data_IF_333107761096
#
_entry.id   IF_333107761096
#
_cell.length_a   1.000
_cell.length_b   1.000
_cell.length_c   1.000
_cell.angle_alpha   90.00
_cell.angle_beta   90.00
_cell.angle_gamma   90.00
#
_symmetry.space_group_name_H-M   'P 1'
#
loop_
_entity.id
_entity.type
_entity.pdbx_description
1 polymer ?
#
# COMPACT_ATOMS: atom_id res chain seq x y z
N UNK A 1 10.71 6.26 27.44
CA UNK A 1 9.05 6.10 27.12
C UNK A 1 8.49 6.72 28.37
N UNK A 2 7.14 6.44 28.62
CA UNK A 2 6.49 7.04 29.40
C UNK A 2 6.72 5.03 30.57
N UNK A 3 6.69 5.01 31.99
CA UNK A 3 6.77 3.69 32.11
C UNK A 3 5.30 3.45 32.97
N UNK A 4 4.99 1.87 33.12
CA UNK A 4 3.79 1.88 34.03
C UNK A 4 2.17 2.66 33.03
N UNK A 5 2.79 2.39 31.65
CA UNK A 5 1.59 2.94 31.28
C UNK A 5 0.02 1.56 31.25
N UNK A 6 0.71 0.49 31.36
CA UNK A 6 0.01 -0.80 31.77
C UNK A 6 0.58 -1.16 33.14
N UNK A 7 -0.25 -1.83 33.48
CA UNK A 7 -0.35 -2.02 35.35
C UNK A 7 -0.94 -3.26 35.22
N UNK A 8 0.22 -4.48 35.60
CA UNK A 8 -0.73 -6.08 35.78
C UNK A 8 -1.71 -6.08 36.59
N UNK A 9 -2.69 -6.83 36.27
CA UNK A 9 -3.71 -6.86 37.32
C UNK A 9 -3.62 -8.15 37.89
N UNK A 10 -3.66 -8.50 39.18
CA UNK A 10 -3.68 -10.18 40.14
C UNK A 10 -4.83 -10.66 39.59
N UNK A 11 -4.66 -12.21 39.85
CA UNK A 11 -5.92 -12.86 40.21
C UNK A 11 -6.79 -12.65 41.53
N UNK A 12 -7.88 -12.14 41.94
CA UNK A 12 -8.13 -12.09 43.26
C UNK A 12 -8.59 -13.96 43.80
N UNK A 13 -9.09 -14.46 42.55
CA UNK A 13 -9.81 -16.34 43.08
C UNK A 13 -9.06 -16.92 41.95
N UNK A 14 -9.10 -18.11 42.27
CA UNK A 14 -9.19 -19.83 41.33
C UNK A 14 -9.56 -20.65 41.58
N UNK A 15 -10.22 -21.32 40.58
CA UNK A 15 -10.77 -23.16 40.92
C UNK A 15 -10.58 -23.28 39.69
N UNK A 16 -10.42 -24.89 39.90
CA UNK A 16 -9.75 -25.98 39.13
C UNK A 16 -10.35 -27.04 39.28
N UNK A 17 -10.97 -27.75 38.27
CA UNK A 17 -11.45 -28.84 37.77
C UNK A 17 -10.70 -29.81 37.01
N UNK A 18 -10.56 -31.17 37.54
CA UNK A 18 -10.08 -32.17 37.06
C UNK A 18 -8.01 -31.87 36.17
N UNK A 19 -7.71 -30.65 37.40
CA UNK A 19 -6.46 -29.72 37.25
C UNK A 19 -5.50 -30.18 38.44
N UNK A 20 -4.48 -30.46 38.33
CA UNK A 20 -3.44 -30.39 39.75
C UNK A 20 -3.05 -28.79 40.33
N UNK A 21 -2.99 -28.15 41.60
CA UNK A 21 -2.81 -27.11 41.45
C UNK A 21 -1.72 -26.64 41.11
N UNK A 22 -2.12 -24.89 40.18
CA UNK A 22 -1.12 -24.53 39.65
C UNK A 22 -0.18 -24.05 41.22
N UNK A 23 1.06 -24.03 41.48
CA UNK A 23 2.03 -23.70 42.60
C UNK A 23 1.83 -22.75 43.72
N UNK A 24 1.95 -23.59 44.61
CA UNK A 24 0.68 -22.67 45.62
C UNK A 24 0.81 -20.78 46.01
N UNK A 25 1.39 -20.14 44.89
CA UNK A 25 2.07 -18.85 45.58
C UNK A 25 1.98 -17.57 45.20
N UNK A 26 1.37 -17.28 43.83
CA UNK A 26 1.35 -16.49 42.91
C UNK A 26 -0.41 -16.23 42.59
N UNK A 27 -0.91 -15.46 42.98
CA UNK A 27 -1.93 -14.65 42.57
C UNK A 27 -1.76 -13.97 41.55
N UNK A 28 -0.68 -13.65 40.85
CA UNK A 28 0.13 -12.99 39.57
C UNK A 28 -0.56 -13.21 38.30
N UNK A 29 -1.13 -13.07 37.15
CA UNK A 29 -0.91 -13.20 35.92
C UNK A 29 -0.45 -14.03 35.36
N UNK A 30 0.19 -14.71 35.27
CA UNK A 30 1.47 -15.46 33.96
C UNK A 30 1.46 -16.44 33.32
N UNK A 31 2.63 -17.17 33.02
CA UNK A 31 2.88 -18.62 32.42
C UNK A 31 2.50 -19.48 34.01
N UNK A 32 1.62 -20.38 33.50
CA UNK A 32 0.54 -21.28 34.49
C UNK A 32 0.96 -23.19 33.49
N UNK A 33 1.59 -23.74 34.61
CA UNK A 33 1.99 -25.21 33.83
C UNK A 33 0.84 -26.14 34.57
N UNK A 34 0.44 -26.76 34.21
CA UNK A 34 -1.20 -27.74 34.52
C UNK A 34 -0.82 -29.38 33.87
N UNK A 35 -1.12 -29.99 34.95
CA UNK A 35 -1.60 -31.79 34.27
C UNK A 35 -2.50 -32.18 35.21
N UNK A 36 -2.94 -32.97 34.66
CA UNK A 36 -4.82 -33.60 34.66
C UNK A 36 -4.45 -34.79 35.66
N UNK A 37 -4.71 -34.57 36.95
CA UNK A 37 -4.68 -36.34 37.84
C UNK A 37 -5.83 -37.24 36.87
N UNK A 38 -6.83 -37.17 36.31
CA UNK A 38 -7.14 -38.29 35.29
C UNK A 38 -7.42 -37.59 33.94
N UNK A 39 -6.89 -38.26 33.30
CA UNK A 39 -6.32 -37.95 31.85
C UNK A 39 -7.59 -38.53 30.94
N UNK A 40 -7.53 -37.79 29.94
CA UNK A 40 -8.83 -37.84 28.65
C UNK A 40 -9.82 -37.29 29.42
N UNK A 41 -10.29 -36.96 30.41
CA UNK A 41 -11.54 -35.99 30.78
C UNK A 41 -11.53 -34.75 30.96
N UNK A 42 -12.27 -34.21 30.79
CA UNK A 42 -12.64 -32.73 30.64
C UNK A 42 -12.18 -31.75 31.79
N UNK A 43 -10.88 -30.77 31.81
CA UNK A 43 -10.30 -29.82 32.79
C UNK A 43 -10.49 -28.71 32.49
N UNK A 44 -11.16 -28.01 33.60
CA UNK A 44 -10.93 -26.58 33.85
C UNK A 44 -10.58 -25.67 34.80
N UNK A 45 -10.33 -24.48 34.24
CA UNK A 45 -9.73 -23.15 35.07
C UNK A 45 -10.44 -22.20 35.46
N UNK A 46 -10.81 -21.58 36.03
CA UNK A 46 -11.21 -20.40 36.33
C UNK A 46 -10.98 -19.77 37.10
N UNK A 47 -10.57 -17.86 36.53
CA UNK A 47 -10.01 -16.96 37.67
C UNK A 47 -10.99 -15.98 37.51
N UNK A 48 -10.94 -14.77 38.54
CA UNK A 48 -11.28 -13.66 38.70
C UNK A 48 -10.08 -12.94 38.61
N UNK A 49 -10.46 -11.36 38.14
CA UNK A 49 -9.96 -10.61 38.33
C UNK A 49 -10.75 -9.35 38.31
N UNK A 50 -10.06 -8.63 39.74
CA UNK A 50 -10.92 -7.45 40.04
C UNK A 50 -10.27 -6.18 39.55
N UNK A 51 -9.81 -5.71 38.62
CA UNK A 51 -9.31 -4.26 38.50
C UNK A 51 -9.47 -3.08 40.10
N UNK A 52 -9.18 -2.58 40.99
CA UNK A 52 -8.92 -1.64 41.65
C UNK A 52 -9.30 -0.18 41.48
N UNK A 53 -9.09 0.06 40.27
CA UNK A 53 -9.42 1.40 39.51
C UNK A 53 -10.10 1.14 38.67
N UNK A 54 -11.05 2.36 38.23
CA UNK A 54 -12.11 1.90 37.19
C UNK A 54 -10.95 2.52 35.69
N UNK A 55 -10.82 1.22 34.47
CA UNK A 55 -9.84 1.56 33.80
C UNK A 55 -10.45 0.66 32.88
N UNK A 56 -9.59 0.85 31.43
CA UNK A 56 -9.52 -0.49 30.39
C UNK A 56 -8.52 -1.39 30.91
N UNK A 57 -9.46 -2.61 30.74
CA UNK A 57 -8.79 -4.07 30.93
C UNK A 57 -8.74 -5.00 29.76
N UNK A 58 -7.60 -5.79 29.48
CA UNK A 58 -7.57 -6.44 28.84
C UNK A 58 -6.76 -7.78 29.51
N UNK A 59 -7.18 -8.62 28.29
CA UNK A 59 -6.96 -10.04 28.69
C UNK A 59 -6.22 -10.90 28.02
N UNK A 60 -4.61 -11.47 27.70
CA UNK A 60 -4.12 -12.18 26.90
C UNK A 60 -4.09 -13.80 27.65
N UNK A 61 -5.10 -14.84 26.53
CA UNK A 61 -4.79 -15.96 26.75
C UNK A 61 -4.55 -16.97 25.58
N UNK A 62 -3.53 -17.60 26.18
CA UNK A 62 -2.79 -18.38 24.96
C UNK A 62 -2.23 -19.70 25.64
N UNK A 63 -2.69 -20.91 24.90
CA UNK A 63 -2.30 -22.11 24.91
C UNK A 63 -2.79 -23.20 24.06
N UNK A 64 -2.07 -24.09 23.44
CA UNK A 64 -2.02 -25.25 22.61
C UNK A 64 -3.45 -26.19 23.29
N UNK A 65 -3.33 -26.23 24.53
CA UNK A 65 -4.28 -27.39 25.15
C UNK A 65 -5.77 -27.18 25.91
N UNK A 66 -5.89 -25.55 25.38
CA UNK A 66 -7.04 -25.10 26.21
C UNK A 66 -7.93 -25.33 24.52
N UNK A 67 -9.30 -25.67 25.24
CA UNK A 67 -10.45 -25.57 23.93
C UNK A 67 -11.21 -24.28 23.65
N UNK A 68 -11.12 -23.67 24.63
CA UNK A 68 -11.90 -22.54 24.96
C UNK A 68 -11.64 -21.54 26.05
N UNK A 69 -12.35 -20.73 26.05
CA UNK A 69 -12.34 -19.72 27.19
C UNK A 69 -13.28 -18.77 27.26
N UNK A 70 -14.30 -18.56 28.26
CA UNK A 70 -15.59 -17.83 28.30
C UNK A 70 -14.95 -16.70 29.45
N UNK A 71 -14.87 -15.45 29.18
CA UNK A 71 -14.73 -14.24 29.56
C UNK A 71 -16.24 -13.65 29.70
N UNK A 72 -16.33 -13.21 31.09
CA UNK A 72 -17.36 -12.20 31.97
C UNK A 72 -17.73 -11.01 32.45
N UNK A 73 -18.38 -10.37 32.64
CA UNK A 73 -18.51 -9.18 33.46
C UNK A 73 -20.09 -8.99 33.84
N UNK A 74 -20.14 -7.89 34.10
CA UNK A 74 -21.37 -7.38 34.78
C UNK A 74 -22.59 -6.91 33.11
N UNK A 75 -21.73 -6.94 32.09
CA UNK A 75 -22.48 -6.44 30.82
C UNK A 75 -22.47 -7.47 29.75
N UNK A 76 -21.33 -7.98 29.66
CA UNK A 76 -20.88 -8.92 28.60
C UNK A 76 -20.29 -10.57 29.21
N UNK A 77 -20.41 -11.37 28.03
CA UNK A 77 -20.48 -12.45 28.45
C UNK A 77 -19.42 -13.14 27.10
N UNK A 78 -18.39 -13.37 26.87
CA UNK A 78 -18.07 -13.56 25.02
C UNK A 78 -16.98 -15.13 25.45
N UNK A 79 -17.29 -16.11 24.39
CA UNK A 79 -16.64 -16.80 24.55
C UNK A 79 -15.53 -17.10 23.10
N UNK A 80 -14.12 -17.11 23.59
CA UNK A 80 -13.17 -17.49 22.57
C UNK A 80 -12.45 -18.69 22.37
N UNK A 81 -12.27 -19.15 21.51
CA UNK A 81 -11.57 -20.26 20.64
C UNK A 81 -10.27 -20.08 20.02
N UNK A 82 -9.48 -21.07 19.55
CA UNK A 82 -8.34 -21.13 18.58
C UNK A 82 -7.35 -19.83 19.42
N UNK A 83 -7.53 -20.12 20.99
CA UNK A 83 -6.53 -20.25 21.90
C UNK A 83 -4.78 -20.61 21.75
N UNK A 84 -4.45 -21.29 20.45
CA UNK A 84 -3.19 -21.33 20.35
C UNK A 84 -2.40 -19.95 19.58
N UNK A 85 -3.30 -18.95 19.25
CA UNK A 85 -2.52 -18.32 18.40
C UNK A 85 -2.45 -16.67 19.49
N UNK A 86 -1.69 -15.57 19.19
CA UNK A 86 -1.36 -15.00 20.13
C UNK A 86 -2.36 -13.26 19.96
N UNK A 87 -3.40 -13.46 20.64
CA UNK A 87 -4.42 -11.98 20.63
C UNK A 87 -4.62 -11.75 22.14
N UNK A 88 -4.97 -10.50 22.65
CA UNK A 88 -4.81 -9.54 23.53
C UNK A 88 -6.79 -9.40 22.92
N UNK A 89 -7.51 -9.57 24.62
CA UNK A 89 -8.86 -9.31 24.45
C UNK A 89 -9.17 -7.97 25.19
N UNK A 90 -9.35 -7.11 24.63
CA UNK A 90 -10.05 -5.88 24.86
C UNK A 90 -11.79 -5.47 25.41
N UNK A 91 -11.39 -5.41 26.46
CA UNK A 91 -12.49 -6.05 27.49
C UNK A 91 -13.33 -4.82 27.58
N UNK A 92 -12.83 -3.41 27.44
CA UNK A 92 -13.58 -2.05 27.45
C UNK A 92 -13.03 -1.94 28.74
N UNK A 93 -13.62 -0.75 29.12
CA UNK A 93 -13.74 -0.03 30.96
C UNK A 93 -14.59 -0.91 32.03
N UNK A 94 -13.87 -1.18 32.94
CA UNK A 94 -14.29 -2.06 34.20
C UNK A 94 -14.41 -1.08 35.04
N UNK A 95 -15.04 -1.09 35.83
CA UNK A 95 -15.03 -0.15 37.39
C UNK A 95 -14.41 -1.06 38.37
N UNK A 96 -14.02 -0.09 39.40
CA UNK A 96 -12.78 -0.61 40.60
C UNK A 96 -13.94 -1.12 41.36
N UNK A 97 -13.48 -2.51 41.38
CA UNK A 97 -14.07 -3.46 42.82
C UNK A 97 -14.80 -4.83 41.62
N UNK A 98 -15.44 -4.38 40.40
CA UNK A 98 -15.80 -5.24 39.57
C UNK A 98 -14.99 -6.24 38.97
N UNK A 99 -15.78 -8.03 39.53
CA UNK A 99 -15.01 -8.17 38.62
C UNK A 99 -15.49 -8.81 37.61
N UNK A 100 -14.05 -9.39 36.97
CA UNK A 100 -14.36 -9.98 35.63
C UNK A 100 -14.11 -11.73 35.98
N UNK A 101 -14.61 -12.41 35.69
CA UNK A 101 -14.79 -14.20 35.23
C UNK A 101 -14.02 -14.80 34.08
N UNK A 102 -13.01 -15.56 34.39
CA UNK A 102 -12.55 -16.25 33.20
C UNK A 102 -12.53 -17.28 33.43
N UNK A 103 -13.67 -18.29 32.78
CA UNK A 103 -13.50 -19.86 32.17
C UNK A 103 -13.12 -20.51 31.67
N UNK A 104 -11.85 -20.91 31.24
CA UNK A 104 -10.94 -22.12 30.68
C UNK A 104 -11.23 -23.14 30.55
N UNK A 105 -11.85 -23.74 29.81
CA UNK A 105 -12.06 -25.27 29.16
C UNK A 105 -10.41 -25.80 28.71
N UNK A 106 -9.93 -26.88 29.74
CA UNK A 106 -8.66 -27.49 28.59
C UNK A 106 -9.58 -28.87 27.58
N UNK A 107 -8.48 -28.88 26.64
CA UNK A 107 -8.82 -30.05 25.79
C UNK A 107 -9.31 -31.31 26.54
N UNK A 108 -9.65 -32.93 26.52
CA UNK A 108 -9.60 -33.72 26.60
C UNK A 108 -8.53 -34.38 26.90
N UNK A 109 -8.30 -34.84 25.47
CA UNK A 109 -6.89 -34.87 24.96
C UNK A 109 -5.68 -34.76 25.97
N UNK A 110 -5.82 -33.44 26.48
CA UNK A 110 -4.55 -32.48 26.71
C UNK A 110 -4.13 -33.15 28.05
N UNK A 111 -3.30 -33.59 28.50
CA UNK A 111 -3.54 -34.20 29.82
C UNK A 111 -2.35 -33.45 30.46
N UNK A 112 -1.44 -32.59 29.85
CA UNK A 112 -0.42 -31.32 30.81
C UNK A 112 -0.20 -30.88 29.47
N UNK A 113 0.01 -29.30 29.90
CA UNK A 113 0.49 -28.19 28.92
C UNK A 113 0.67 -27.03 30.08
N UNK A 114 0.90 -25.73 29.07
CA UNK A 114 1.03 -24.58 29.24
C UNK A 114 -0.30 -23.05 29.25
N UNK A 115 -0.62 -22.97 30.02
CA UNK A 115 -1.76 -21.96 30.20
C UNK A 115 -0.81 -20.20 30.46
N UNK A 116 -0.73 -19.33 29.09
CA UNK A 116 -0.24 -17.95 29.56
C UNK A 116 -1.73 -17.13 29.87
N UNK A 117 -1.65 -17.08 30.74
CA UNK A 117 -3.11 -16.00 31.23
C UNK A 117 -1.97 -14.55 31.94
N UNK A 118 -2.99 -13.68 31.26
CA UNK A 118 -2.33 -12.44 31.60
C UNK A 118 -3.28 -11.07 31.61
N UNK A 119 -3.49 -10.54 32.67
CA UNK A 119 -4.29 -9.39 32.92
C UNK A 119 -4.05 -8.32 33.34
N UNK A 120 -4.16 -7.18 32.68
CA UNK A 120 -3.68 -5.68 32.48
C UNK A 120 -4.69 -4.73 32.73
N UNK A 121 -4.86 -3.47 33.25
CA UNK A 121 -5.15 -2.43 33.40
C UNK A 121 -4.44 -1.49 32.21
N UNK A 122 -4.85 -0.36 31.53
CA UNK A 122 -4.51 1.11 31.21
C UNK A 122 -4.52 1.99 31.72
N UNK A 123 -3.44 2.59 32.40
CA UNK A 123 -3.19 3.50 33.60
C UNK A 123 -3.37 4.94 32.11
N UNK A 124 -4.32 5.62 31.66
CA UNK A 124 -4.90 6.35 31.33
C UNK A 124 -4.15 7.83 31.35
N UNK A 125 -4.17 8.34 32.28
CA UNK A 125 -2.83 9.48 32.71
C UNK A 125 -1.52 9.08 32.41
N UNK A 126 -0.92 7.89 32.47
CA UNK A 126 0.43 7.74 32.08
C UNK A 126 0.45 7.41 30.20
N UNK A 127 -0.80 6.90 29.72
CA UNK A 127 -1.04 6.53 28.67
C UNK A 127 -0.97 8.36 28.07
N UNK A 128 -1.97 9.29 28.06
CA UNK A 128 -2.21 10.89 27.77
C UNK A 128 -0.93 11.15 28.12
N UNK A 129 -0.18 11.41 28.93
CA UNK A 129 0.97 11.87 29.47
C UNK A 129 2.20 11.71 28.04
N UNK A 130 2.10 10.22 27.85
CA UNK A 130 3.09 10.19 26.34
C UNK A 130 2.36 10.42 25.06
N UNK A 131 1.32 10.26 24.99
CA UNK A 131 0.77 10.70 23.76
C UNK A 131 0.76 11.97 23.79
N UNK A 132 0.42 13.12 24.73
CA UNK A 132 0.90 14.57 24.79
C UNK A 132 2.39 14.95 24.61
N UNK A 133 3.34 14.17 25.15
CA UNK A 133 4.72 14.06 24.50
C UNK A 133 4.79 13.51 23.11
N UNK A 134 4.66 12.54 22.61
CA UNK A 134 4.39 12.50 21.26
C UNK A 134 3.94 13.49 20.17
N UNK A 135 2.94 13.81 20.44
CA UNK A 135 1.97 14.24 19.96
C UNK A 135 2.93 16.22 19.39
N UNK A 136 3.98 16.50 19.78
CA UNK A 136 4.56 17.81 20.37
C UNK A 136 5.30 17.68 18.93
N UNK A 137 6.15 16.50 18.19
CA UNK A 137 6.54 16.17 17.50
C UNK A 137 5.71 15.30 16.38
N UNK A 138 4.49 15.53 16.14
CA UNK A 138 3.80 15.10 15.52
C UNK A 138 4.37 15.82 13.88
N UNK A 139 3.36 14.90 12.51
CA UNK A 139 3.78 15.15 11.19
C UNK A 139 2.44 15.97 10.83
N UNK A 140 2.85 17.05 10.77
CA UNK A 140 1.81 18.49 9.89
C UNK A 140 1.47 18.51 8.83
N UNK A 141 0.62 17.51 8.11
CA UNK A 141 0.33 16.97 7.12
C UNK A 141 -0.17 18.31 6.08
N UNK A 142 1.01 18.66 5.09
CA UNK A 142 -0.25 20.18 4.06
C UNK A 142 -0.23 19.48 3.10
N UNK A 143 0.22 18.51 2.44
CA UNK A 143 0.23 17.67 1.09
C UNK A 143 0.25 16.48 1.17
N UNK A 144 -0.92 15.77 0.56
CA UNK A 144 -0.62 14.76 0.34
C UNK A 144 -1.14 13.82 -1.56
N UNK A 145 -0.67 12.83 -2.11
CA UNK A 145 -1.26 12.01 -2.21
C UNK A 145 -1.11 10.78 -2.50
N UNK A 146 -0.71 9.83 -3.64
CA UNK A 146 -0.39 7.81 -3.23
C UNK A 146 1.25 7.77 -3.34
N UNK A 147 1.53 9.07 -3.51
CA UNK A 147 2.84 8.70 -3.74
C UNK A 147 4.08 9.79 -3.43
N UNK A 148 3.22 10.96 -2.67
CA UNK A 148 4.03 11.86 -2.05
C UNK A 148 3.30 12.22 -0.66
N UNK A 149 3.68 12.65 0.27
CA UNK A 149 3.83 13.31 1.60
C UNK A 149 4.29 14.13 1.73
N UNK A 150 4.08 15.90 2.32
CA UNK A 150 4.49 16.88 2.51
C UNK A 150 3.62 17.27 3.48
N UNK A 151 4.74 18.11 4.73
CA UNK A 151 4.57 18.13 5.54
C UNK A 151 5.89 19.07 6.81
N UNK A 152 5.13 19.58 7.93
CA UNK A 152 6.39 20.30 8.79
C UNK A 152 6.76 18.98 10.16
N UNK A 153 7.39 19.39 10.64
CA UNK A 153 7.74 18.47 12.02
C UNK A 153 8.87 19.37 12.83
N UNK A 154 8.07 19.30 14.32
CA UNK A 154 8.48 20.27 14.89
C UNK A 154 9.17 19.21 15.96
N UNK A 155 10.74 19.46 16.00
CA UNK A 155 11.29 18.55 16.77
C UNK A 155 12.20 19.48 17.79
N UNK A 156 11.82 18.88 19.32
CA UNK A 156 12.23 19.44 20.44
C UNK A 156 14.11 19.51 20.63
N UNK A 157 14.42 18.41 20.17
CA UNK A 157 15.81 17.65 20.68
C UNK A 157 16.05 17.03 19.21
N UNK A 158 17.86 17.16 18.77
CA UNK A 158 17.67 16.24 17.86
C UNK A 158 16.98 14.54 18.02
N UNK A 159 16.47 14.22 17.32
CA UNK A 159 15.73 13.16 17.48
C UNK A 159 15.40 12.19 16.44
N UNK A 160 14.90 10.81 16.85
CA UNK A 160 15.00 9.80 15.58
C UNK A 160 13.10 9.96 15.27
N UNK A 161 13.09 10.15 14.06
CA UNK A 161 11.63 10.02 13.21
C UNK A 161 11.28 8.76 12.78
N UNK A 162 10.00 7.92 13.63
CA UNK A 162 9.78 6.92 13.60
C UNK A 162 8.13 7.24 12.92
N UNK A 163 8.38 6.50 11.87
CA UNK A 163 6.98 6.12 10.98
C UNK A 163 6.51 5.18 10.76
N UNK A 164 5.00 5.10 10.55
CA UNK A 164 3.93 4.72 9.95
C UNK A 164 4.19 3.89 8.62
N UNK A 165 5.20 4.11 8.03
CA UNK A 165 5.36 3.87 6.79
C UNK A 165 6.29 2.59 6.82
N UNK A 166 6.23 1.54 5.85
CA UNK A 166 6.72 0.57 5.31
C UNK A 166 8.57 0.85 5.07
N UNK A 167 9.11 0.53 5.54
CA UNK A 167 10.71 1.07 5.06
C UNK A 167 10.63 -0.52 3.45
N UNK A 168 11.08 0.49 2.74
CA UNK A 168 11.34 0.15 0.68
C UNK A 168 12.53 1.46 0.42
N UNK A 169 13.17 0.77 -0.67
CA UNK A 169 14.50 1.44 -0.96
C UNK A 169 14.14 1.88 -2.26
N UNK A 170 13.02 2.48 -2.19
CA UNK A 170 11.90 3.21 -3.42
C UNK A 170 11.02 4.63 -2.37
N UNK A 171 11.49 4.53 -1.11
CA UNK A 171 10.87 5.93 -0.86
C UNK A 171 12.36 6.64 -0.81
N UNK A 172 12.01 8.06 -0.38
CA UNK A 172 12.59 8.96 -1.53
C UNK A 172 12.51 10.08 0.28
N UNK A 173 12.90 10.12 0.93
CA UNK A 173 13.66 11.34 2.18
C UNK A 173 13.61 12.84 2.15
N UNK A 174 13.06 13.78 2.24
CA UNK A 174 13.71 14.99 2.11
C UNK A 174 13.96 16.01 3.29
N UNK A 175 14.70 16.60 3.69
CA UNK A 175 14.31 17.24 4.95
C UNK A 175 14.77 18.79 4.66
N UNK A 176 13.96 19.95 4.43
CA UNK A 176 14.33 21.13 4.31
C UNK A 176 14.91 21.16 2.93
N UNK A 177 14.42 20.83 1.87
CA UNK A 177 14.87 20.32 0.14
C UNK A 177 16.19 19.61 -0.06
N UNK A 178 16.41 19.09 1.13
CA UNK A 178 18.14 17.95 1.01
C UNK A 178 17.34 16.78 0.93
N UNK A 179 17.72 15.86 -0.10
CA UNK A 179 17.25 14.54 -0.52
C UNK A 179 18.27 13.70 0.76
N UNK A 180 17.91 12.73 1.79
CA UNK A 180 18.88 12.32 2.35
C UNK A 180 19.37 10.97 1.29
N UNK A 181 20.16 10.18 1.63
CA UNK A 181 20.90 9.57 1.43
C UNK A 181 20.37 8.11 1.76
N UNK A 182 20.96 6.53 1.45
CA UNK A 182 20.04 5.63 1.60
C UNK A 182 20.54 4.92 2.82
N UNK A 183 21.76 5.72 3.66
CA UNK A 183 22.47 5.35 4.47
C UNK A 183 21.91 6.42 6.15
N UNK A 184 20.97 7.14 5.47
CA UNK A 184 20.43 8.09 6.63
C UNK A 184 19.40 7.65 6.45
N UNK A 185 18.52 6.67 5.95
CA UNK A 185 17.41 6.16 6.25
C UNK A 185 17.41 4.97 6.58
N UNK A 186 16.77 4.04 7.78
CA UNK A 186 16.86 3.04 8.53
C UNK A 186 15.67 2.16 8.24
N UNK A 187 15.80 0.90 8.92
CA UNK A 187 14.49 -0.13 9.78
C UNK A 187 14.44 0.48 10.73
N UNK A 188 13.24 0.74 11.53
CA UNK A 188 12.62 0.67 13.17
C UNK A 188 12.07 -0.81 13.11
N UNK A 189 12.76 -1.36 14.11
CA UNK A 189 12.16 -2.80 14.36
C UNK A 189 11.94 -3.68 13.25
N UNK A 190 13.13 -3.56 12.51
CA UNK A 190 13.27 -4.53 11.53
C UNK A 190 11.79 -4.31 10.06
N UNK A 191 11.46 -3.14 10.00
CA UNK A 191 10.24 -3.24 8.86
C UNK A 191 9.61 -1.83 8.61
N UNK A 192 9.74 -0.91 9.66
CA UNK A 192 9.51 0.88 9.59
C UNK A 192 10.50 1.35 8.97
N UNK A 193 10.07 2.39 8.22
CA UNK A 193 11.02 3.45 7.64
C UNK A 193 11.36 4.55 8.78
N UNK A 194 12.34 4.82 9.28
CA UNK A 194 13.26 5.90 10.09
C UNK A 194 14.35 6.68 9.22
N UNK A 195 14.45 7.55 9.99
CA UNK A 195 16.16 8.92 10.30
C UNK A 195 15.86 9.55 11.06
N UNK A 196 16.87 10.26 11.49
CA UNK A 196 17.44 11.35 12.19
C UNK A 196 16.91 12.49 11.39
N UNK A 197 16.32 13.48 12.51
CA UNK A 197 16.36 15.11 12.45
C UNK A 197 16.63 16.04 13.88
N UNK A 198 17.34 16.97 13.00
CA UNK A 198 18.16 17.66 14.18
C UNK A 198 16.46 18.87 14.79
N UNK A 199 17.11 19.30 16.15
CA UNK A 199 16.16 20.07 16.82
C UNK A 199 16.12 21.34 15.95
N UNK A 200 14.31 21.32 15.89
CA UNK A 200 14.02 22.96 14.81
C UNK A 200 12.37 22.18 14.24
N UNK A 201 12.43 23.38 13.55
CA UNK A 201 11.49 22.95 12.58
C UNK A 201 11.78 22.66 10.80
N UNK A 202 11.32 21.85 10.56
CA UNK A 202 11.59 21.18 9.54
C UNK A 202 10.58 20.89 8.44
N UNK A 203 10.83 21.52 7.15
CA UNK A 203 9.80 20.52 5.95
C UNK A 203 10.40 19.55 5.37
N UNK A 204 9.43 18.44 5.82
CA UNK A 204 9.56 17.04 5.44
C UNK A 204 8.65 16.49 4.22
N UNK A 205 9.13 15.93 3.36
CA UNK A 205 8.83 15.22 2.15
C UNK A 205 9.10 13.66 1.89
N UNK A 206 8.69 13.16 2.10
CA UNK A 206 8.41 11.63 1.30
C UNK A 206 7.88 11.23 0.00
N UNK A 207 8.79 10.43 -0.60
CA UNK A 207 8.12 10.31 -2.46
C UNK A 207 8.76 9.30 -2.70
N UNK A 208 7.93 8.32 -2.93
CA UNK A 208 7.76 6.98 -3.52
C UNK A 208 7.49 6.60 -5.01
N UNK A 209 8.77 6.14 -5.68
CA UNK A 209 9.08 5.82 -6.65
C UNK A 209 9.14 4.00 -7.41
N UNK A 210 8.16 3.42 -7.46
CA UNK A 210 8.15 2.11 -7.73
C UNK A 210 9.54 1.70 -8.81
N UNK A 211 10.24 1.10 -8.48
CA UNK A 211 10.97 0.77 -9.71
C UNK A 211 10.65 -0.42 -10.54
N UNK A 212 9.33 -0.94 -10.59
CA UNK A 212 8.40 -1.34 -11.84
C UNK A 212 7.75 -0.74 -12.52
N UNK A 213 7.80 0.59 -12.15
CA UNK A 213 7.18 1.71 -12.88
C UNK A 213 7.91 2.05 -14.81
N UNK A 214 9.47 2.57 -13.73
CA UNK A 214 10.39 2.45 -14.91
C UNK A 214 10.73 1.39 -15.81
N UNK A 215 11.19 0.19 -15.19
CA UNK A 215 11.14 -0.41 -16.55
C UNK A 215 10.11 -1.42 -16.86
N UNK A 216 8.36 -1.22 -16.73
CA UNK A 216 7.67 -0.94 -17.51
C UNK A 216 6.87 -0.03 -18.49
N UNK A 217 7.63 1.31 -17.99
CA UNK A 217 7.46 2.27 -18.67
C UNK A 217 8.55 2.18 -20.51
N UNK A 218 9.54 1.38 -20.01
CA UNK A 218 10.78 1.00 -21.35
C UNK A 218 9.98 0.48 -21.92
N UNK A 219 9.20 -1.02 -21.44
CA UNK A 219 9.04 -2.20 -22.32
C UNK A 219 7.36 -1.35 -23.08
N UNK A 220 6.73 -0.78 -22.52
CA UNK A 220 5.32 -0.61 -22.88
C UNK A 220 5.93 0.70 -24.03
N UNK A 221 7.33 1.73 -24.29
CA UNK A 221 7.51 2.19 -25.05
C UNK A 221 8.15 1.39 -26.24
N UNK A 222 8.72 0.48 -25.82
CA UNK A 222 9.07 -0.42 -27.15
C UNK A 222 8.50 -1.08 -27.65
N UNK A 223 7.30 -1.82 -27.07
CA UNK A 223 6.26 -2.25 -27.42
C UNK A 223 5.52 -1.06 -28.40
N UNK A 224 5.02 -0.34 -27.92
CA UNK A 224 4.60 1.17 -29.06
C UNK A 224 5.26 0.96 -30.30
N UNK A 225 6.48 1.47 -30.19
CA UNK A 225 7.87 1.54 -31.50
C UNK A 225 7.60 0.47 -32.12
N UNK A 226 7.33 -0.91 -32.16
CA UNK A 226 7.33 -2.10 -32.75
C UNK A 226 6.07 -1.98 -33.59
N UNK A 227 5.18 -2.49 -33.01
CA UNK A 227 3.62 -1.86 -33.32
C UNK A 227 3.37 -0.77 -34.34
N UNK A 228 4.25 0.13 -34.08
CA UNK A 228 3.85 1.29 -34.83
C UNK A 228 4.65 1.10 -36.17
N UNK A 229 5.89 0.64 -36.21
CA UNK A 229 6.15 0.50 -37.73
C UNK A 229 6.17 -1.14 -38.57
N UNK A 230 5.84 -2.36 -37.19
CA UNK A 230 5.10 -2.76 -37.94
C UNK A 230 3.59 -2.66 -39.27
N UNK A 231 3.11 -1.53 -38.14
CA UNK A 231 1.44 -0.95 -39.20
C UNK A 231 2.13 -0.27 -40.20
N UNK A 232 3.51 0.59 -40.28
CA UNK A 232 3.65 1.44 -41.38
C UNK A 232 4.17 0.67 -42.58
N UNK A 233 5.12 -0.56 -42.04
CA UNK A 233 5.79 -1.47 -43.09
C UNK A 233 4.41 -2.21 -43.74
N UNK A 234 3.97 -2.61 -43.53
CA UNK A 234 2.77 -3.45 -43.52
C UNK A 234 1.63 -2.45 -44.20
N UNK A 235 1.58 -1.14 -43.82
CA UNK A 235 0.77 -0.24 -44.96
C UNK A 235 1.48 0.17 -46.15
N UNK A 236 3.00 0.30 -46.36
CA UNK A 236 3.55 0.14 -47.15
C UNK A 236 3.68 -0.97 -48.50
N UNK A 237 3.99 -1.95 -47.71
CA UNK A 237 4.03 -3.35 -48.42
C UNK A 237 2.04 -3.03 -48.81
N UNK A 238 0.84 -2.98 -48.00
CA UNK A 238 0.13 -3.20 -48.96
C UNK A 238 -0.37 -2.45 -50.54
N UNK A 239 0.12 -1.19 -49.97
CA UNK A 239 0.49 0.04 -51.11
C UNK A 239 0.94 -0.63 -52.14
N UNK A 240 2.45 -1.11 -52.04
CA UNK A 240 2.88 -1.62 -53.21
C UNK A 240 2.38 -2.57 -53.94
N UNK A 241 1.80 -3.60 -53.38
CA UNK A 241 1.09 -5.05 -53.77
C UNK A 241 0.27 -4.28 -54.67
N UNK A 242 -0.91 -3.26 -53.95
CA UNK A 242 -1.88 -2.65 -54.83
C UNK A 242 -1.18 -1.77 -55.96
N UNK A 243 -0.28 -1.32 -55.81
CA UNK A 243 0.38 -0.67 -57.54
C UNK A 243 0.99 -1.95 -58.43
N UNK A 244 1.36 -2.80 -57.63
CA UNK A 244 1.58 -3.80 -59.21
C UNK A 244 0.60 -4.96 -59.15
N UNK A 245 -0.79 -4.74 -58.87
CA UNK A 245 -1.77 -5.52 -59.15
C UNK A 245 -2.68 -4.71 -59.88
N UNK A 246 -2.71 -3.24 -59.78
CA UNK A 246 -3.06 -2.22 -60.66
C UNK A 246 -2.38 -2.09 -62.40
N UNK A 247 -1.20 -2.25 -62.17
CA UNK A 247 -0.35 -1.87 -63.34
C UNK A 247 -0.14 -3.22 -63.99
N UNK A 248 -0.80 -4.43 -63.46
CA UNK A 248 -1.04 -5.96 -64.16
C UNK A 248 -2.21 -5.95 -64.66
N UNK A 249 -2.99 -5.71 -64.52
CA UNK A 249 -4.40 -5.57 -65.17
C UNK A 249 -4.08 -4.29 -66.12
N UNK A 250 -3.78 -3.24 -66.12
CA UNK A 250 -3.82 -2.49 -67.27
C UNK A 250 -3.08 -2.89 -68.17
N UNK A 251 -1.98 -4.34 -68.20
CA UNK A 251 -1.18 -4.68 -69.41
C UNK A 251 -1.82 -6.31 -69.57
N UNK A 252 -2.73 -6.56 -68.83
CA UNK A 252 -3.82 -7.42 -69.51
C UNK A 252 -5.08 -6.94 -70.49
N UNK A 253 -5.55 -5.82 -70.17
CA UNK A 253 -6.66 -5.77 -70.95
C UNK A 253 -6.59 -5.59 -72.53
N UNK A 254 -7.14 -6.14 -73.14
CA UNK A 254 -7.03 -6.45 -74.39
C UNK A 254 -7.39 -4.97 -75.18
N UNK A 255 -6.61 -4.62 -75.81
CA UNK A 255 -6.95 -3.45 -76.82
C UNK A 255 -7.98 -4.06 -78.27
N UNK A 256 -8.86 -3.82 -78.05
CA UNK A 256 -9.68 -3.62 -79.41
C UNK A 256 -9.75 -2.66 -80.22
N UNK A 257 -8.18 -3.11 -81.21
CA UNK A 257 -8.56 -1.74 -82.24
C UNK A 257 -9.81 -2.84 -83.26
N UNK A 258 -11.10 -1.57 -83.13
CA UNK A 258 -11.90 -1.94 -84.26
C UNK A 258 -11.22 -1.04 -85.67
N UNK A 259 -11.00 -2.02 -86.52
CA UNK A 259 -10.37 -1.03 -87.54
C UNK A 259 -11.53 -0.98 -88.62
N UNK A 260 -11.91 0.73 -88.89
CA UNK A 260 -13.02 1.09 -89.85
C UNK A 260 -12.81 0.66 -91.01
N UNK A 261 -14.03 0.44 -91.74
CA UNK A 261 -13.48 -0.50 -93.16
C UNK A 261 -13.27 0.58 -94.15
N UNK A 262 -12.32 0.57 -95.23
CA UNK A 262 -12.66 1.43 -96.07
C UNK A 262 -13.46 1.54 -97.34
N UNK A 263 -14.11 2.43 -96.92
CA UNK A 263 -14.95 3.54 -97.58
C UNK A 263 -15.17 4.93 -97.05
N UNK A 264 -14.21 5.30 -97.19
CA UNK A 264 -14.66 6.80 -97.77
C UNK A 264 -13.58 7.54 -97.71
N UNK A 265 -13.14 8.38 -99.13
CA UNK A 265 -11.91 8.93 -99.29
C UNK A 265 -11.99 10.34 -97.94
N UNK A 266 -10.53 10.71 -97.71
CA UNK A 266 -9.74 11.75 -97.11
C UNK A 266 -9.99 13.10 -97.84
N UNK A 267 -11.21 13.69 -97.54
CA UNK A 267 -11.14 15.37 -97.64
C UNK A 267 -10.89 15.98 -96.44
N UNK A 268 -9.63 16.00 -95.53
CA UNK A 268 -9.79 17.59 -94.49
C UNK A 268 -9.06 18.66 -95.14
N UNK A 269 -9.56 19.62 -95.29
CA UNK A 269 -9.16 20.98 -95.38
C UNK A 269 -7.66 21.43 -94.48
N UNK A 270 -6.57 22.09 -94.83
CA UNK A 270 -6.16 23.08 -93.90
C UNK A 270 -6.40 24.22 -93.82
N UNK A 271 -7.19 25.26 -92.63
CA UNK A 271 -6.82 26.14 -92.40
C UNK A 271 -7.56 26.61 -90.83
N UNK A 272 -6.80 26.91 -90.10
CA UNK A 272 -7.84 27.67 -88.75
C UNK A 272 -7.12 27.47 -87.63
N UNK A 273 -5.98 27.59 -87.20
CA UNK A 273 -5.34 29.06 -86.49
C UNK A 273 -5.79 29.54 -85.22
N UNK A 274 -4.54 29.53 -84.17
CA UNK A 274 -4.40 30.31 -83.21
C UNK A 274 -5.18 29.94 -81.96
N UNK A 275 -4.80 30.30 -80.83
CA UNK A 275 -3.31 30.96 -80.41
C UNK A 275 -2.94 30.68 -78.75
N UNK A 276 -1.73 31.12 -78.42
CA UNK A 276 -1.41 31.65 -77.13
C UNK A 276 -1.44 30.66 -75.63
N UNK A 277 -0.09 30.55 -75.35
CA UNK A 277 0.57 31.11 -74.29
C UNK A 277 0.44 31.21 -73.18
N UNK A 278 1.00 30.17 -72.14
CA UNK A 278 1.21 30.95 -71.14
C UNK A 278 1.85 29.42 -70.18
N UNK A 279 3.49 29.70 -70.44
CA UNK A 279 4.77 30.41 -69.38
C UNK A 279 4.16 29.75 -67.91
N UNK A 280 5.40 29.15 -67.70
CA UNK A 280 6.66 29.09 -67.06
C UNK A 280 6.30 29.98 -65.14
N UNK A 281 7.03 29.51 -64.72
CA UNK A 281 8.51 28.94 -63.80
C UNK A 281 8.12 28.50 -62.98
N UNK A 282 8.65 27.92 -61.90
CA UNK A 282 10.17 27.33 -60.75
C UNK A 282 10.56 28.68 -59.86
N UNK A 283 10.88 27.77 -58.74
CA UNK A 283 11.98 28.70 -57.87
C UNK A 283 11.60 29.13 -56.04
N UNK A 284 12.03 27.72 -55.44
CA UNK A 284 12.94 28.18 -54.21
C UNK A 284 12.90 29.13 -53.46
N UNK A 285 12.46 29.02 -51.99
CA UNK A 285 12.50 29.47 -50.84
C UNK A 285 12.96 30.58 -50.29
N UNK A 286 12.71 30.63 -48.59
CA UNK A 286 12.31 31.95 -47.98
C UNK A 286 13.47 32.90 -47.28
N UNK A 287 13.51 33.70 -46.27
CA UNK A 287 12.40 34.09 -45.80
C UNK A 287 13.15 35.95 -45.46
N UNK A 288 12.22 36.54 -45.04
CA UNK A 288 12.82 38.03 -44.49
C UNK A 288 11.88 38.77 -43.23
N UNK A 289 12.19 39.03 -42.53
CA UNK A 289 11.89 40.18 -41.86
C UNK A 289 11.69 41.66 -42.05
N UNK A 290 10.55 42.36 -41.63
CA UNK A 290 10.59 43.51 -40.55
C UNK A 290 9.12 44.33 -39.94
N UNK A 291 9.70 45.01 -39.55
CA UNK A 291 8.69 45.64 -37.98
C UNK A 291 8.07 46.73 -38.81
N UNK A 292 6.80 46.94 -38.22
CA UNK A 292 6.59 48.43 -37.36
C UNK A 292 5.32 47.89 -36.55
N UNK A 293 5.57 49.13 -35.62
CA UNK A 293 4.68 49.34 -34.50
C UNK A 293 2.99 49.47 -35.25
N UNK A 294 2.10 49.85 -34.08
CA UNK A 294 1.17 50.72 -33.23
C UNK A 294 -0.08 50.28 -32.27
N UNK A 295 0.58 50.15 -30.93
CA UNK A 295 -0.07 51.26 -30.50
C UNK A 295 -1.55 50.83 -30.29
N UNK A 296 -2.03 50.49 -28.47
CA UNK A 296 -3.08 51.32 -27.69
C UNK A 296 -4.02 50.18 -26.81
N UNK A 297 -3.62 50.60 -25.61
CA UNK A 297 -4.85 50.06 -24.57
C UNK A 297 -4.60 49.00 -23.75
#
# INVERSE_FOLDING_TARGET
GVDNVFTKLNIDDAAYSNINDFYPNEFESGEFKFSKPVNDEMGSVSFVVTPQETQNVYIYIKSNAVDSATVSGSIFNETYTSLDEAYIIDLGIINAGEAVNVDIAIKDTSNRGTLNFYAYGLNEETFKAGYEKLKKGDYNITEYSDTKLTGTITASENSAVFTSIPYDINWNVYIDGRRLKSDEIYKISNGLLGFDIEAGEHTVVFSYVSSGLLAGSFVSIATILIATISIIVNRKRKKKKQKVDKWLMLNEAPVSVSVPNESDTFEINFDGINEQLNADEVKDEPPTAENQNDNEQ
#
